data_IF_960508972997
#
_entry.id   IF_960508972997
#
_cell.length_a   1.000
_cell.length_b   1.000
_cell.length_c   1.000
_cell.angle_alpha   90.00
_cell.angle_beta   90.00
_cell.angle_gamma   90.00
#
_symmetry.space_group_name_H-M   'P 1'
#
loop_
_entity.id
_entity.type
_entity.pdbx_description
1 polymer ?
#
# COMPACT_ATOMS: atom_id res chain seq x y z
N UNK A 1 12.28 -24.51 17.24
CA UNK A 1 11.72 -24.69 16.26
C UNK A 1 10.86 -23.69 15.69
N UNK A 2 11.11 -22.33 15.74
CA UNK A 2 9.71 -21.73 15.97
C UNK A 2 9.38 -21.60 13.86
N UNK A 3 7.91 -22.33 14.05
CA UNK A 3 7.34 -22.64 12.58
C UNK A 3 7.09 -20.68 11.95
N UNK A 4 8.05 -20.45 11.38
CA UNK A 4 7.84 -19.24 10.55
C UNK A 4 6.99 -19.03 9.35
N UNK A 5 5.46 -18.92 9.89
CA UNK A 5 5.01 -18.25 9.05
C UNK A 5 5.17 -16.95 8.76
N UNK A 6 5.13 -16.99 7.20
CA UNK A 6 5.16 -15.71 6.98
C UNK A 6 4.30 -14.58 7.42
N UNK A 7 4.47 -13.52 7.82
CA UNK A 7 4.09 -12.16 8.67
C UNK A 7 2.50 -11.91 7.20
N UNK A 8 3.51 -11.55 6.29
CA UNK A 8 2.74 -11.43 5.38
C UNK A 8 2.62 -12.39 4.37
N UNK A 9 1.19 -12.68 3.68
CA UNK A 9 0.88 -13.82 2.95
C UNK A 9 0.06 -12.59 1.62
N UNK A 10 1.03 -12.79 0.25
CA UNK A 10 0.79 -11.75 -0.69
C UNK A 10 -0.29 -12.20 -1.33
N UNK A 11 -1.47 -11.56 -2.16
CA UNK A 11 -2.53 -12.07 -2.39
C UNK A 11 -2.84 -10.63 -3.56
N UNK A 12 -4.13 -10.74 -4.57
CA UNK A 12 -5.04 -10.26 -4.92
C UNK A 12 -6.66 -10.60 -4.72
N UNK A 13 -7.53 -8.83 -4.90
CA UNK A 13 -9.01 -9.02 -4.65
C UNK A 13 -9.53 -7.81 -5.25
N UNK A 14 -10.41 -7.95 -5.87
CA UNK A 14 -11.61 -6.75 -6.19
C UNK A 14 -11.92 -5.83 -4.88
N UNK A 15 -12.01 -6.75 -4.03
CA UNK A 15 -12.65 -6.08 -2.58
C UNK A 15 -12.39 -4.86 -2.34
N UNK A 16 -12.85 -3.62 -1.89
CA UNK A 16 -12.77 -2.71 -1.51
C UNK A 16 -12.35 -2.67 0.04
N UNK A 17 -11.54 -1.80 0.47
CA UNK A 17 -10.90 -2.25 1.75
C UNK A 17 -12.38 -1.40 2.63
N UNK A 18 -12.46 -2.19 3.93
CA UNK A 18 -13.21 -1.45 5.10
C UNK A 18 -12.58 -0.71 5.93
N UNK A 19 -13.43 -0.65 6.85
CA UNK A 19 -12.92 0.19 8.11
C UNK A 19 -12.13 -0.53 9.23
N UNK A 20 -10.99 -0.30 9.31
CA UNK A 20 -9.94 -0.79 10.19
C UNK A 20 -8.78 -1.47 9.57
N UNK A 21 -9.01 -1.95 8.07
CA UNK A 21 -8.14 -2.51 7.43
C UNK A 21 -6.93 -2.27 7.38
N UNK A 22 -5.56 -2.49 6.94
CA UNK A 22 -4.06 -2.20 6.81
C UNK A 22 -3.96 -1.52 5.79
N UNK A 23 -3.62 -0.50 6.01
CA UNK A 23 -2.87 0.88 5.08
C UNK A 23 -1.82 0.69 4.93
N UNK A 24 -0.68 0.41 3.91
CA UNK A 24 0.26 0.91 2.86
C UNK A 24 0.12 1.86 2.43
N UNK A 25 0.50 3.54 2.86
CA UNK A 25 0.10 4.62 2.42
C UNK A 25 1.09 5.03 1.65
N UNK A 26 1.38 5.89 0.56
CA UNK A 26 2.33 6.55 -0.02
C UNK A 26 1.51 7.90 -0.20
N UNK A 27 2.77 8.97 -0.04
CA UNK A 27 2.63 10.37 -0.20
C UNK A 27 3.75 10.88 -1.24
N UNK A 28 3.15 10.94 -2.58
CA UNK A 28 4.30 10.96 -3.58
C UNK A 28 5.13 9.65 -3.79
N UNK A 29 6.22 9.85 -3.53
CA UNK A 29 7.00 8.14 -3.98
C UNK A 29 7.63 7.95 -2.10
N UNK A 30 7.25 8.55 -0.95
CA UNK A 30 7.14 8.33 0.25
C UNK A 30 6.41 7.34 0.88
N UNK A 31 6.89 6.24 1.47
CA UNK A 31 6.02 5.74 2.75
C UNK A 31 5.48 7.02 3.79
N UNK A 32 4.48 6.51 4.06
CA UNK A 32 3.50 7.52 5.28
C UNK A 32 4.22 5.90 6.28
N UNK A 33 4.97 6.09 7.46
CA UNK A 33 5.02 5.26 7.72
C UNK A 33 4.66 5.70 9.36
N UNK A 34 3.98 5.36 10.28
CA UNK A 34 3.31 5.98 11.48
C UNK A 34 4.78 5.33 12.79
N UNK A 35 4.69 6.13 13.47
CA UNK A 35 5.42 6.18 15.06
C UNK A 35 5.76 4.72 15.22
N UNK A 36 4.82 3.25 15.46
CA UNK A 36 4.44 2.56 15.54
C UNK A 36 4.28 1.34 14.11
N UNK A 37 5.27 0.73 13.86
CA UNK A 37 5.12 -0.23 12.51
C UNK A 37 4.86 0.53 11.00
N UNK A 38 4.72 -0.16 10.26
CA UNK A 38 4.30 0.34 8.87
C UNK A 38 3.37 0.38 8.34
N UNK A 39 1.93 0.00 8.99
CA UNK A 39 0.81 0.10 8.16
C UNK A 39 -0.46 1.44 8.85
N UNK A 40 -1.03 1.99 8.44
CA UNK A 40 -2.11 2.56 8.94
C UNK A 40 -3.18 2.19 8.76
N UNK A 41 -4.47 2.65 9.32
CA UNK A 41 -5.74 2.23 9.10
C UNK A 41 -6.52 2.45 7.61
N UNK A 42 -7.34 1.95 7.63
CA UNK A 42 -8.49 2.42 6.40
C UNK A 42 -9.30 2.85 7.69
N UNK A 43 -9.68 4.31 7.00
CA UNK A 43 -10.67 5.49 7.90
C UNK A 43 -10.14 6.09 9.01
N UNK A 44 -8.53 5.48 8.91
CA UNK A 44 -7.95 6.47 10.41
C UNK A 44 -8.06 8.36 10.23
N UNK A 45 -7.51 8.68 11.03
CA UNK A 45 -7.27 10.16 11.24
C UNK A 45 -6.60 10.72 9.93
N UNK A 46 -5.78 9.64 9.53
CA UNK A 46 -4.56 10.36 8.23
C UNK A 46 -5.27 10.49 7.15
N UNK A 47 -6.24 9.69 7.16
CA UNK A 47 -7.20 9.61 5.45
C UNK A 47 -7.97 10.95 5.58
N UNK A 48 -8.31 11.49 6.62
CA UNK A 48 -9.00 13.04 6.62
C UNK A 48 -10.70 12.29 6.23
N UNK A 49 -11.27 13.04 5.53
CA UNK A 49 -12.18 13.14 4.19
C UNK A 49 -11.93 12.07 3.04
N UNK A 50 -10.48 12.07 2.28
CA UNK A 50 -9.60 11.12 0.92
C UNK A 50 -10.12 9.55 1.38
N UNK A 51 -10.92 9.24 0.50
CA UNK A 51 -11.12 7.85 0.06
C UNK A 51 -10.90 6.96 -1.48
N UNK A 52 -9.28 7.00 -1.59
CA UNK A 52 -8.90 7.00 -2.59
C UNK A 52 -9.32 5.74 -3.29
N UNK A 53 -8.69 4.87 -4.26
CA UNK A 53 -8.90 4.02 -4.94
C UNK A 53 -7.36 3.26 -4.30
N UNK A 54 -7.94 1.86 -3.73
CA UNK A 54 -6.44 1.01 -3.30
C UNK A 54 -6.66 -0.37 -3.77
N UNK A 55 -5.88 -0.72 -3.68
CA UNK A 55 -4.92 -2.36 -4.26
C UNK A 55 -4.66 -2.81 -2.97
N UNK A 56 -5.46 -4.20 -3.30
CA UNK A 56 -5.18 -5.85 -2.52
C UNK A 56 -3.45 -5.75 -2.28
N UNK A 57 -2.64 -5.89 -1.43
CA UNK A 57 -1.23 -6.64 -1.12
C UNK A 57 -1.33 -8.18 -0.43
N UNK A 58 -2.45 -8.64 -0.18
CA UNK A 58 -2.77 -9.87 0.52
C UNK A 58 -3.48 -9.86 2.24
N UNK A 59 -2.43 -10.30 3.12
CA UNK A 59 -2.56 -9.84 4.62
C UNK A 59 -1.59 -10.02 5.11
N UNK A 60 -1.52 -9.57 6.01
CA UNK A 60 -0.36 -9.23 7.12
C UNK A 60 -0.98 -9.92 8.36
N UNK A 61 -0.47 -10.77 9.21
CA UNK A 61 -1.24 -11.65 10.41
C UNK A 61 -2.52 -11.97 10.20
N UNK A 62 -2.79 -11.84 8.64
CA UNK A 62 -4.63 -12.49 8.77
C UNK A 62 -5.41 -11.45 8.21
N UNK A 63 -4.98 -9.85 8.71
CA UNK A 63 -5.72 -8.45 8.43
C UNK A 63 -5.43 -8.88 6.94
N UNK A 64 -6.46 -8.20 5.96
CA UNK A 64 -6.35 -7.54 5.25
C UNK A 64 -5.38 -6.43 4.62
N UNK A 65 -4.55 -6.42 3.38
CA UNK A 65 -3.51 -5.17 3.48
C UNK A 65 -4.02 -4.72 1.93
N UNK A 66 -4.33 -3.34 2.37
CA UNK A 66 -3.98 -2.35 1.13
C UNK A 66 -3.14 -1.69 0.85
N UNK A 67 -2.74 -0.82 -0.87
CA UNK A 67 -1.86 0.29 -0.94
C UNK A 67 -2.73 1.46 -1.78
N UNK A 68 -2.29 2.59 -1.15
CA UNK A 68 -3.15 3.68 -2.08
C UNK A 68 -1.98 4.69 -1.63
N UNK A 69 -2.81 5.75 -2.09
CA UNK A 69 -2.03 6.95 -2.26
C UNK A 69 -2.76 8.29 -1.42
N UNK A 70 -2.02 8.53 -0.12
CA UNK A 70 -2.73 9.81 0.53
C UNK A 70 -2.22 10.96 0.08
N UNK A 71 -3.11 12.32 0.25
CA UNK A 71 -2.36 13.08 0.37
C UNK A 71 -1.63 13.53 1.25
N UNK A 72 -0.01 14.27 1.75
CA UNK A 72 0.42 14.51 2.77
C UNK A 72 -0.63 15.39 3.82
N UNK A 73 -0.79 15.20 4.48
CA UNK A 73 -1.48 16.16 5.38
C UNK A 73 -0.76 16.25 6.62
N UNK A 74 0.42 16.25 6.86
CA UNK A 74 1.39 17.35 7.96
C UNK A 74 0.82 16.92 9.33
N UNK A 75 -0.03 15.69 9.86
CA UNK A 75 -0.37 14.85 10.75
C UNK A 75 0.86 14.66 11.69
N UNK A 76 1.09 14.81 12.55
CA UNK A 76 1.82 14.85 14.03
C UNK A 76 1.40 13.21 13.84
N UNK A 77 3.05 12.50 14.29
CA UNK A 77 3.39 10.72 14.10
C UNK A 77 3.44 10.35 12.90
N UNK A 78 3.29 10.85 11.42
CA UNK A 78 3.73 10.21 10.72
C UNK A 78 5.20 10.93 9.64
N UNK A 79 5.97 9.55 9.84
CA UNK A 79 7.17 9.94 9.03
C UNK A 79 7.10 9.34 7.81
N UNK A 80 7.34 10.72 6.41
CA UNK A 80 7.65 10.36 5.11
C UNK A 80 9.02 9.50 5.36
N UNK A 81 9.13 8.50 4.52
CA UNK A 81 10.17 7.61 4.56
C UNK A 81 10.29 7.17 2.92
N UNK A 82 11.73 7.46 2.86
CA UNK A 82 11.59 6.74 1.38
C UNK A 82 11.95 5.49 1.05
N UNK A 83 11.52 4.38 0.08
CA UNK A 83 11.24 2.83 0.10
C UNK A 83 12.90 2.49 0.42
N UNK A 84 14.09 3.22 -0.22
CA UNK A 84 15.36 3.10 0.05
C UNK A 84 16.22 3.08 1.59
N UNK A 85 15.46 4.29 2.10
CA UNK A 85 15.73 3.95 3.59
C UNK A 85 15.25 3.73 4.98
N UNK A 86 14.10 2.86 4.08
CA UNK A 86 13.18 1.89 4.78
C UNK A 86 13.93 0.50 4.52
N UNK A 87 14.57 0.34 3.61
CA UNK A 87 15.46 -1.29 3.60
C UNK A 87 16.81 -1.16 3.70
N UNK A 88 17.00 0.12 4.20
CA UNK A 88 18.50 0.06 4.25
C UNK A 88 18.65 0.31 5.73
N UNK A 89 18.02 1.41 6.53
CA UNK A 89 17.67 1.72 7.79
C UNK A 89 16.80 0.95 8.86
N UNK A 90 15.86 0.22 8.65
CA UNK A 90 14.81 -0.22 9.25
C UNK A 90 15.07 -1.61 8.87
N UNK A 91 15.95 -2.75 9.39
CA UNK A 91 16.57 -4.38 9.65
C UNK A 91 15.10 -5.15 9.98
N UNK A 92 14.23 -4.45 10.50
CA UNK A 92 12.78 -4.92 11.26
C UNK A 92 12.11 -4.97 10.31
N UNK A 93 12.05 -4.12 8.47
CA UNK A 93 11.09 -3.73 7.83
C UNK A 93 10.67 -4.99 6.54
N UNK A 94 8.95 -5.05 6.46
CA UNK A 94 9.18 -5.84 5.73
C UNK A 94 9.67 -5.90 4.24
N UNK A 95 10.77 -6.10 3.87
CA UNK A 95 11.53 -5.56 2.60
C UNK A 95 10.72 -5.98 1.50
N UNK A 96 10.15 -7.36 1.47
CA UNK A 96 9.66 -7.87 0.62
C UNK A 96 8.49 -7.50 0.22
N UNK A 97 7.20 -6.90 0.98
CA UNK A 97 6.01 -6.38 1.41
C UNK A 97 6.42 -5.17 0.79
N UNK A 98 7.11 -4.28 1.38
CA UNK A 98 7.48 -2.35 0.93
C UNK A 98 7.66 -2.99 -0.39
N UNK A 99 8.56 -3.75 -1.30
CA UNK A 99 9.50 -3.41 -2.33
C UNK A 99 7.98 -3.81 -3.35
N UNK A 100 7.34 -4.92 -2.81
CA UNK A 100 5.93 -5.51 -3.98
C UNK A 100 4.96 -3.76 -3.78
N UNK A 101 4.82 -3.53 -2.75
CA UNK A 101 3.33 -2.80 -2.28
C UNK A 101 3.86 -1.19 -3.50
N UNK A 102 5.39 -1.18 -3.30
CA UNK A 102 5.67 -0.08 -3.97
C UNK A 102 5.71 -0.20 -5.61
N UNK A 103 6.24 -1.45 -5.93
CA UNK A 103 5.79 -1.73 -7.35
C UNK A 103 4.49 -1.82 -8.15
N UNK A 104 3.73 -2.57 -6.83
CA UNK A 104 1.95 -2.52 -7.54
C UNK A 104 1.50 -0.85 -8.04
N UNK A 105 1.87 -0.68 -6.21
CA UNK A 105 1.33 0.56 -6.67
C UNK A 105 1.58 1.57 -7.73
N UNK A 106 2.82 1.62 -8.09
CA UNK A 106 3.75 2.64 -9.32
C UNK A 106 2.97 2.45 -10.40
N UNK A 107 3.15 0.86 -11.11
CA UNK A 107 2.28 0.26 -12.07
C UNK A 107 1.03 0.58 -12.22
N UNK A 108 0.19 0.52 -11.32
CA UNK A 108 -1.43 1.18 -11.28
C UNK A 108 -1.06 2.48 -11.45
N UNK A 109 -0.10 3.44 -11.10
CA UNK A 109 -0.54 4.97 -11.67
C UNK A 109 -0.03 5.02 -12.80
N UNK A 110 1.05 4.37 -13.13
CA UNK A 110 1.36 3.97 -14.97
C UNK A 110 0.98 4.25 -15.64
N UNK A 111 -0.37 2.91 -15.06
CA UNK A 111 -1.31 2.53 -16.24
C UNK A 111 -2.54 3.30 -16.40
N UNK A 112 -2.94 4.07 -15.65
CA UNK A 112 -4.42 4.74 -15.45
C UNK A 112 -4.68 5.29 -16.80
N UNK A 113 -3.76 5.15 -17.73
CA UNK A 113 -4.17 5.44 -19.13
C UNK A 113 -3.56 4.35 -20.10
N UNK A 114 -4.10 4.26 -21.15
CA UNK A 114 -3.59 3.64 -22.70
C UNK A 114 -2.51 3.91 -23.11
N UNK A 115 -1.06 3.17 -23.41
CA UNK A 115 -0.20 3.81 -23.91
C UNK A 115 -0.60 3.79 -25.85
N UNK A 116 -1.39 3.16 -26.16
CA UNK A 116 -1.56 3.34 -27.26
C UNK A 116 -2.74 4.44 -27.94
N UNK A 117 -4.26 4.49 -27.22
CA UNK A 117 -4.89 5.66 -27.57
C UNK A 117 -4.89 6.77 -26.32
N UNK A 118 -4.55 6.47 -25.34
CA UNK A 118 -4.55 7.71 -24.36
C UNK A 118 -5.96 8.08 -23.61
N UNK A 119 -6.81 6.91 -23.39
CA UNK A 119 -8.41 7.06 -22.80
C UNK A 119 -7.55 6.33 -21.32
N UNK A 120 -8.44 6.00 -20.96
CA UNK A 120 -8.81 5.80 -19.29
C UNK A 120 -8.50 4.26 -18.94
N UNK A 121 -8.15 3.20 -17.83
CA UNK A 121 -7.67 2.12 -18.40
C UNK A 121 -8.82 1.83 -16.99
N UNK A 122 -9.17 0.27 -17.61
CA UNK A 122 -10.29 -0.03 -16.73
C UNK A 122 -9.72 -1.99 -15.62
N UNK A 123 -9.92 -1.66 -14.94
CA UNK A 123 -9.23 -3.30 -14.06
C UNK A 123 -10.00 -4.52 -14.67
N UNK A 124 -8.94 -5.82 -14.98
CA UNK A 124 -9.21 -6.43 -15.32
C UNK A 124 -10.17 -7.43 -14.04
N UNK A 125 -11.50 -8.06 -14.28
CA UNK A 125 -11.91 -8.87 -13.27
C UNK A 125 -11.05 -10.15 -12.57
N UNK A 126 -10.39 -10.25 -13.12
CA UNK A 126 -9.64 -11.94 -13.10
C UNK A 126 -7.85 -11.70 -12.37
N UNK A 127 -7.14 -10.58 -12.89
CA UNK A 127 -5.85 -10.70 -12.54
C UNK A 127 -5.42 -9.24 -11.96
N UNK A 128 -4.24 -8.97 -11.98
CA UNK A 128 -3.75 -7.54 -11.65
C UNK A 128 -3.15 -7.10 -12.88
N UNK A 129 -3.98 -6.34 -13.74
CA UNK A 129 -4.20 -5.59 -15.16
C UNK A 129 -5.11 -4.55 -15.38
N UNK A 130 -4.44 -3.96 -16.09
CA UNK A 130 -5.73 -3.00 -16.29
C UNK A 130 -5.54 -2.39 -17.87
#
# INVERSE_FOLDING_TARGET
MVNNCAQWVPGWSEDAPVEGDLLLAFSGSNILKPGDGWFLRWGGPEMGGSRPEALALGTWNGLKLFVTTLPDTGLPGLQPVTLRDALILSPEAPAELLSTGFQVWQWWQDHRYCGRCGERTQPHPRERAR
#
